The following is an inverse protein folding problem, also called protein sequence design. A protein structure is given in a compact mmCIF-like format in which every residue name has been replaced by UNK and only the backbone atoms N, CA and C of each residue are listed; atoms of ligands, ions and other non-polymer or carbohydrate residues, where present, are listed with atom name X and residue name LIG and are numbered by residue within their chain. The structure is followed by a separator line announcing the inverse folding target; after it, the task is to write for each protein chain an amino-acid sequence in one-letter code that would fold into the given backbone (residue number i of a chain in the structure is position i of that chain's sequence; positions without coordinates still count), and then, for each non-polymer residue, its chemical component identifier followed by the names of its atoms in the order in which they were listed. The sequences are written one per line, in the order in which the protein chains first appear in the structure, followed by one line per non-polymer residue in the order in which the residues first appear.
data_IF_995986212518
#
_entry.id   IF_995986212518
#
_cell.length_a   1.000
_cell.length_b   1.000
_cell.length_c   1.000
_cell.angle_alpha   90.00
_cell.angle_beta   90.00
_cell.angle_gamma   90.00
#
_symmetry.space_group_name_H-M   'P 1'
#
loop_
_entity.id
_entity.type
_entity.pdbx_description
1 polymer ?
#
# COMPACT_ATOMS: atom_id res chain seq x y z
N UNK A 1 18.16 29.83 18.40
CA UNK A 1 18.26 29.39 17.26
C UNK A 1 17.04 28.02 17.08
N UNK A 2 16.02 28.24 17.08
CA UNK A 2 14.86 27.43 16.50
C UNK A 2 14.34 27.23 14.91
N UNK A 3 15.01 26.38 14.20
CA UNK A 3 14.60 26.17 12.50
C UNK A 3 13.14 25.76 12.54
N UNK A 4 12.37 26.41 12.27
CA UNK A 4 11.32 25.61 11.89
C UNK A 4 11.45 24.98 9.99
N UNK A 5 10.77 23.91 10.44
CA UNK A 5 10.93 23.16 9.07
C UNK A 5 9.50 23.60 8.55
N UNK A 6 9.54 24.24 7.29
CA UNK A 6 9.10 24.92 6.25
C UNK A 6 8.64 23.59 5.20
N UNK A 7 7.26 22.94 5.18
CA UNK A 7 6.61 22.17 4.49
C UNK A 7 5.99 22.69 3.04
N UNK A 8 6.33 22.73 1.99
CA UNK A 8 5.83 23.33 1.09
C UNK A 8 4.89 22.55 0.67
N UNK A 9 3.70 22.61 0.85
CA UNK A 9 2.18 22.02 -0.01
C UNK A 9 1.03 22.01 0.83
N UNK A 10 0.67 23.40 1.27
CA UNK A 10 -0.70 23.00 1.88
C UNK A 10 -1.58 24.84 1.36
N UNK A 11 -1.84 24.53 0.27
CA UNK A 11 -2.50 25.74 -0.14
C UNK A 11 -4.17 25.27 0.37
N UNK A 12 -4.65 25.25 1.06
CA UNK A 12 -6.05 25.30 2.26
C UNK A 12 -6.34 26.47 1.56
N UNK A 13 -7.06 26.85 0.29
CA UNK A 13 -7.88 28.36 -0.15
C UNK A 13 -8.97 28.16 0.57
N UNK A 14 -9.64 28.79 1.54
CA UNK A 14 -11.02 28.51 1.89
C UNK A 14 -11.03 29.74 3.24
N UNK A 15 -10.70 30.77 3.05
CA UNK A 15 -10.93 31.52 3.99
C UNK A 15 -12.39 32.21 4.79
N UNK A 16 -13.14 31.68 5.03
CA UNK A 16 -14.74 32.19 5.67
C UNK A 16 -14.10 32.95 6.65
N UNK A 17 -14.46 34.37 6.04
CA UNK A 17 -14.19 35.68 6.83
C UNK A 17 -15.91 35.89 7.25
N UNK A 18 -16.63 35.86 8.77
CA UNK A 18 -17.96 36.42 9.02
C UNK A 18 -17.79 37.28 9.60
N UNK A 19 -18.57 38.36 8.77
CA UNK A 19 -18.98 39.68 8.75
C UNK A 19 -20.29 39.77 9.45
N UNK A 20 -20.76 40.61 11.03
CA UNK A 20 -21.65 40.37 11.23
C UNK A 20 -23.23 41.19 10.98
N UNK A 21 -24.08 40.62 11.06
CA UNK A 21 -25.63 40.91 9.89
C UNK A 21 -26.02 42.81 10.08
N UNK A 22 -26.71 42.97 9.05
CA UNK A 22 -27.48 44.05 8.73
C UNK A 22 -28.97 43.31 8.24
N UNK A 23 -29.37 43.82 8.28
CA UNK A 23 -31.29 43.58 7.75
C UNK A 23 -31.94 43.18 6.69
N UNK A 24 -32.64 42.38 6.31
CA UNK A 24 -33.30 42.46 5.34
C UNK A 24 -35.27 42.03 6.11
N UNK A 25 -36.37 42.94 5.78
CA UNK A 25 -37.15 42.63 5.35
C UNK A 25 -37.99 42.50 4.36
N UNK A 26 -38.49 41.64 3.78
CA UNK A 26 -38.40 41.59 2.33
C UNK A 26 -39.02 40.51 1.72
N UNK A 27 -40.36 40.07 1.48
CA UNK A 27 -41.16 38.48 0.84
C UNK A 27 -41.22 38.63 -0.69
N UNK A 28 -40.95 37.15 -1.24
CA UNK A 28 -41.43 36.92 -2.21
C UNK A 28 -40.95 35.47 -2.84
N UNK A 29 -41.82 34.96 -3.29
CA UNK A 29 -41.72 33.14 -3.39
C UNK A 29 -40.59 33.09 -4.88
N UNK A 30 -39.46 32.86 -4.52
CA UNK A 30 -38.79 32.50 -6.22
C UNK A 30 -38.27 31.11 -6.39
N UNK A 31 -38.13 30.39 -7.11
CA UNK A 31 -38.74 29.20 -7.40
C UNK A 31 -37.45 28.46 -7.01
N UNK A 32 -37.70 27.98 -5.82
CA UNK A 32 -36.57 26.37 -5.83
C UNK A 32 -36.17 25.78 -6.68
N UNK A 33 -35.13 26.43 -7.37
CA UNK A 33 -33.94 25.12 -8.07
C UNK A 33 -33.35 24.45 -6.91
N UNK A 34 -34.45 23.11 -6.66
CA UNK A 34 -33.17 22.33 -5.74
C UNK A 34 -32.26 21.73 -6.78
N UNK A 35 -31.00 22.36 -6.18
CA UNK A 35 -29.48 22.54 -6.46
C UNK A 35 -29.14 21.14 -5.97
N UNK A 36 -29.29 20.41 -6.56
CA UNK A 36 -28.80 19.19 -6.64
C UNK A 36 -27.18 19.42 -6.93
N UNK A 37 -26.77 20.17 -5.32
CA UNK A 37 -25.32 20.05 -5.27
C UNK A 37 -25.21 18.59 -4.90
N UNK A 38 -23.91 17.93 -5.93
CA UNK A 38 -23.75 16.78 -5.56
C UNK A 38 -23.01 17.09 -4.62
N UNK A 39 -23.51 16.46 -3.34
CA UNK A 39 -23.06 16.21 -2.16
C UNK A 39 -21.93 15.29 -2.19
N UNK A 40 -20.70 15.66 -2.34
CA UNK A 40 -19.13 14.88 -2.55
C UNK A 40 -19.34 13.73 -1.34
N UNK A 41 -19.44 12.67 -2.03
CA UNK A 41 -19.68 11.53 -1.21
C UNK A 41 -17.88 11.85 -0.28
N UNK A 42 -18.16 11.86 0.56
CA UNK A 42 -17.33 11.89 1.82
C UNK A 42 -16.85 11.08 2.36
N UNK A 43 -15.65 10.26 1.60
CA UNK A 43 -15.28 8.73 1.80
C UNK A 43 -14.93 8.60 3.60
N UNK A 44 -15.34 8.41 4.10
CA UNK A 44 -14.23 8.50 5.99
C UNK A 44 -13.42 7.63 6.10
N UNK A 45 -12.33 7.62 6.77
CA UNK A 45 -11.26 6.82 7.46
C UNK A 45 -11.65 5.67 7.39
N UNK A 46 -13.05 5.39 8.45
CA UNK A 46 -12.95 4.28 8.88
C UNK A 46 -13.88 2.95 7.74
N UNK A 47 -14.52 3.46 6.51
CA UNK A 47 -15.11 3.02 5.16
C UNK A 47 -13.84 2.99 4.30
N UNK A 48 -12.81 3.42 4.21
CA UNK A 48 -11.24 3.04 3.68
C UNK A 48 -10.85 1.90 4.72
N UNK A 49 -10.75 2.23 5.71
CA UNK A 49 -9.68 0.90 6.37
C UNK A 49 -10.55 -0.20 5.98
N UNK A 50 -11.91 0.16 6.30
CA UNK A 50 -13.28 -1.16 5.86
C UNK A 50 -12.92 -2.31 4.80
N UNK A 51 -12.52 -0.86 3.98
CA UNK A 51 -12.50 -1.77 2.34
C UNK A 51 -10.95 -1.79 1.79
N UNK A 52 -10.08 -1.59 2.83
CA UNK A 52 -8.34 -2.29 2.73
C UNK A 52 -8.32 -3.48 3.01
N UNK A 53 -8.91 -3.69 4.30
CA UNK A 53 -9.17 -4.90 4.91
C UNK A 53 -9.81 -6.09 4.05
N UNK A 54 -10.73 -5.56 3.36
CA UNK A 54 -11.13 -6.55 2.63
C UNK A 54 -10.79 -6.78 1.12
N UNK A 55 -10.07 -5.63 0.84
CA UNK A 55 -9.32 -5.89 -0.14
C UNK A 55 -7.83 -6.67 -0.18
N UNK A 56 -7.06 -6.70 1.11
CA UNK A 56 -6.82 -7.47 1.58
C UNK A 56 -6.57 -8.81 1.81
N UNK A 57 -7.95 -9.23 2.31
CA UNK A 57 -8.56 -10.56 2.35
C UNK A 57 -8.41 -11.16 0.69
N UNK A 58 -9.33 -10.12 -0.12
CA UNK A 58 -9.09 -10.94 -1.51
C UNK A 58 -7.94 -11.24 -1.94
N UNK A 59 -7.27 -10.51 -1.66
CA UNK A 59 -5.66 -9.97 -2.70
C UNK A 59 -5.22 -11.21 -1.91
N UNK A 60 -5.10 -11.37 -0.67
CA UNK A 60 -4.27 -13.02 -0.01
C UNK A 60 -5.51 -14.30 -1.02
N UNK A 61 -6.63 -14.43 -0.77
CA UNK A 61 -7.33 -15.17 -1.37
C UNK A 61 -7.29 -15.66 -3.03
N UNK A 62 -6.83 -14.28 -3.27
CA UNK A 62 -6.54 -14.73 -5.21
C UNK A 62 -4.91 -15.56 -5.33
N UNK A 63 -4.11 -14.78 -3.94
CA UNK A 63 -2.45 -15.55 -4.21
C UNK A 63 -2.13 -16.58 -3.69
N UNK A 64 -2.90 -17.14 -3.15
CA UNK A 64 -3.17 -18.46 -2.65
C UNK A 64 -4.39 -19.26 -3.93
N UNK A 65 -5.52 -18.95 -4.43
CA UNK A 65 -5.59 -19.72 -5.72
C UNK A 65 -4.37 -19.75 -7.09
N UNK A 66 -3.52 -18.50 -7.07
CA UNK A 66 -2.77 -18.57 -7.93
C UNK A 66 -1.35 -19.55 -7.18
N UNK A 67 -0.53 -19.80 -6.15
CA UNK A 67 -0.27 -20.82 -5.81
C UNK A 67 -0.20 -22.30 -5.65
N UNK A 68 -1.68 -22.78 -5.94
CA UNK A 68 -2.11 -24.10 -6.02
C UNK A 68 -2.28 -24.00 -7.44
N UNK A 69 -2.74 -23.35 -7.88
CA UNK A 69 -2.54 -23.28 -9.74
C UNK A 69 -1.25 -23.88 -10.28
N UNK A 70 -0.10 -23.22 -9.83
CA UNK A 70 0.60 -23.44 -9.66
C UNK A 70 1.31 -24.83 -8.79
N UNK A 71 0.93 -25.46 -8.26
CA UNK A 71 1.16 -26.62 -7.34
C UNK A 71 2.18 -26.26 -6.78
N UNK A 72 2.10 -24.96 -6.26
CA UNK A 72 2.65 -24.91 -5.06
C UNK A 72 1.97 -24.53 -3.33
N UNK A 73 2.35 -25.76 -2.52
CA UNK A 73 2.17 -25.99 -1.72
C UNK A 73 2.93 -25.84 -0.25
N UNK A 74 3.84 -25.59 -0.17
CA UNK A 74 4.97 -25.55 0.46
C UNK A 74 5.07 -24.25 1.20
N UNK A 75 4.75 -22.94 0.60
CA UNK A 75 4.39 -21.98 0.99
C UNK A 75 3.40 -20.94 0.95
N UNK A 76 3.03 -20.23 1.71
CA UNK A 76 1.55 -19.65 2.07
C UNK A 76 1.55 -17.80 1.31
N UNK A 77 0.76 -17.01 0.73
CA UNK A 77 0.76 -15.89 0.19
C UNK A 77 1.53 -15.22 0.90
N UNK A 78 1.53 -14.87 2.21
CA UNK A 78 2.57 -13.68 2.99
C UNK A 78 4.66 -14.46 2.56
N UNK A 79 4.58 -15.51 2.50
CA UNK A 79 5.70 -16.05 1.67
C UNK A 79 6.18 -15.48 0.46
N UNK A 80 4.75 -15.29 -0.13
CA UNK A 80 5.05 -15.35 -1.71
C UNK A 80 5.17 -13.64 -1.79
N UNK A 81 4.14 -12.99 -0.89
CA UNK A 81 4.90 -11.19 -1.05
C UNK A 81 6.03 -11.03 0.07
N UNK A 82 7.10 -12.03 0.47
CA UNK A 82 8.25 -11.71 0.83
C UNK A 82 8.73 -11.78 -0.16
N UNK A 83 8.70 -12.85 -1.53
CA UNK A 83 9.55 -13.28 -2.35
C UNK A 83 9.75 -12.08 -3.58
N UNK A 84 8.43 -11.76 -3.84
CA UNK A 84 8.44 -10.38 -4.75
C UNK A 84 8.78 -9.49 -4.21
N UNK A 85 9.00 -9.06 -2.65
CA UNK A 85 9.43 -7.47 -2.06
C UNK A 85 11.06 -7.98 -2.11
N UNK A 86 11.98 -9.21 -2.27
CA UNK A 86 12.88 -9.53 -2.55
C UNK A 86 13.42 -9.11 -3.87
N UNK A 87 12.50 -9.15 -4.73
CA UNK A 87 12.57 -9.05 -6.21
C UNK A 87 14.37 -9.74 -6.88
N UNK A 88 14.93 -9.35 -8.16
CA UNK A 88 15.81 -9.46 -8.90
C UNK A 88 17.48 -9.82 -8.12
N UNK A 89 17.53 -8.06 -7.13
CA UNK A 89 18.78 -7.79 -6.59
C UNK A 89 18.91 -9.02 -5.15
N UNK A 90 20.29 -8.92 -4.67
CA UNK A 90 20.14 -9.40 -3.57
C UNK A 90 20.01 -8.28 -2.51
N UNK A 91 19.48 -8.69 -1.17
CA UNK A 91 18.82 -7.37 -0.25
C UNK A 91 19.27 -8.04 1.28
N UNK A 92 19.70 -7.13 1.59
CA UNK A 92 20.06 -7.22 3.35
C UNK A 92 18.75 -7.71 3.65
N UNK A 93 18.80 -8.55 5.17
CA UNK A 93 17.32 -8.49 5.98
C UNK A 93 16.92 -7.48 6.62
N UNK A 94 17.73 -6.70 6.62
CA UNK A 94 17.25 -5.46 7.44
C UNK A 94 16.35 -4.18 6.41
N UNK A 95 16.87 -4.62 5.15
CA UNK A 95 16.51 -3.31 4.30
C UNK A 95 14.96 -4.12 3.25
N UNK A 96 14.96 -5.40 3.77
CA UNK A 96 13.44 -6.13 3.27
C UNK A 96 12.72 -6.11 4.38
N UNK A 97 13.27 -5.55 5.89
CA UNK A 97 12.20 -5.55 6.89
C UNK A 97 11.61 -4.33 6.57
N UNK A 98 12.66 -3.19 6.29
CA UNK A 98 12.27 -1.67 6.52
C UNK A 98 11.48 -1.25 5.16
N UNK A 99 11.27 -1.90 3.79
CA UNK A 99 10.86 -1.98 2.81
C UNK A 99 9.23 -2.42 2.47
N UNK A 100 9.20 -3.87 3.68
CA UNK A 100 7.81 -4.28 3.66
C UNK A 100 6.60 -3.79 4.83
N UNK A 101 7.56 -2.84 5.49
CA UNK A 101 7.35 -2.84 7.29
C UNK A 101 6.86 -3.62 7.64
N UNK A 102 7.30 -4.56 7.62
CA UNK A 102 7.68 -5.79 8.27
C UNK A 102 7.61 -6.14 9.92
N UNK A 103 6.62 -5.95 10.91
CA UNK A 103 6.73 -5.79 11.89
C UNK A 103 7.71 -7.32 12.67
N UNK A 104 8.60 -7.50 13.15
CA UNK A 104 9.41 -8.46 13.95
C UNK A 104 9.49 -10.11 13.58
N UNK A 105 8.84 -10.66 14.49
CA UNK A 105 9.06 -12.02 14.50
C UNK A 105 8.83 -13.18 13.55
N UNK A 106 7.54 -12.76 12.29
CA UNK A 106 6.96 -13.34 11.29
C UNK A 106 8.09 -13.35 9.81
N UNK A 107 8.52 -12.55 9.78
CA UNK A 107 9.56 -12.38 8.43
C UNK A 107 10.84 -13.37 8.56
N UNK A 108 11.52 -13.67 10.17
CA UNK A 108 12.36 -14.25 10.41
C UNK A 108 12.29 -16.29 10.22
N UNK A 109 10.75 -15.91 10.46
CA UNK A 109 10.04 -17.67 10.21
C UNK A 109 9.48 -17.82 8.98
N UNK A 110 9.39 -16.77 8.14
CA UNK A 110 9.33 -16.88 6.20
C UNK A 110 10.23 -17.07 5.50
N UNK A 111 11.61 -16.44 5.97
CA UNK A 111 12.90 -16.63 5.75
C UNK A 111 13.81 -17.59 6.00
N UNK A 112 12.40 -18.39 6.98
CA UNK A 112 13.40 -19.77 7.45
C UNK A 112 12.78 -20.79 6.46
N UNK A 113 11.59 -20.95 6.23
CA UNK A 113 10.96 -21.65 5.18
C UNK A 113 11.34 -21.51 3.46
N UNK A 114 11.08 -20.39 3.64
CA UNK A 114 11.72 -19.90 2.18
C UNK A 114 13.49 -20.68 2.09
N UNK A 115 14.10 -20.56 2.50
CA UNK A 115 15.03 -21.15 2.66
C UNK A 115 15.22 -22.50 2.48
N UNK A 116 14.25 -23.18 3.84
CA UNK A 116 14.40 -24.75 3.85
C UNK A 116 13.33 -24.94 2.32
N UNK A 117 12.24 -24.47 1.91
CA UNK A 117 12.02 -24.74 0.50
C UNK A 117 12.95 -24.10 -0.90
N UNK A 118 14.18 -24.19 -0.59
CA UNK A 118 14.75 -23.74 -1.59
C UNK A 118 14.84 -22.26 -2.53
N UNK A 119 13.98 -21.40 -2.58
CA UNK A 119 12.82 -20.37 -3.13
C UNK A 119 14.22 -18.53 -3.11
N UNK A 120 15.14 -19.17 -1.56
CA UNK A 120 16.08 -18.09 -1.80
C UNK A 120 17.42 -18.77 -1.33
N UNK A 121 18.57 -18.33 -1.91
CA UNK A 121 19.56 -18.44 -1.18
C UNK A 121 20.12 -17.37 0.05
N UNK A 122 20.66 -18.13 0.93
CA UNK A 122 21.67 -17.32 1.95
C UNK A 122 22.61 -17.04 1.59
N UNK A 123 23.64 -15.81 1.96
CA UNK A 123 24.63 -15.70 2.01
C UNK A 123 25.39 -14.56 3.36
N UNK A 124 25.99 -15.61 4.18
CA UNK A 124 26.60 -14.09 5.05
C UNK A 124 27.11 -12.74 4.30
N UNK A 125 26.80 -11.33 4.75
CA UNK A 125 27.87 -10.28 4.18
C UNK A 125 29.13 -10.55 4.54
N UNK A 126 29.93 -10.24 3.63
CA UNK A 126 31.20 -10.12 3.30
C UNK A 126 31.76 -8.87 4.26
N UNK A 127 30.71 -7.91 4.44
CA UNK A 127 31.21 -6.58 5.00
C UNK A 127 30.55 -6.64 6.69
N UNK A 128 29.44 -7.46 6.91
CA UNK A 128 29.24 -7.05 8.24
C UNK A 128 28.37 -8.60 8.63
N UNK A 129 29.21 -9.66 9.74
CA UNK A 129 28.30 -10.85 10.12
C UNK A 129 27.50 -10.97 10.92
N UNK A 130 27.19 -9.55 10.95
CA UNK A 130 25.78 -9.68 11.59
C UNK A 130 24.49 -9.49 10.69
N UNK A 131 24.48 -8.92 9.60
CA UNK A 131 23.78 -8.78 8.75
C UNK A 131 23.84 -9.22 7.41
N UNK A 132 22.69 -10.81 7.53
CA UNK A 132 22.50 -11.66 6.50
C UNK A 132 21.90 -10.97 5.41
N UNK A 133 22.24 -11.84 4.04
CA UNK A 133 21.89 -11.18 2.60
C UNK A 133 21.20 -12.33 1.89
N UNK A 134 20.64 -11.97 1.15
CA UNK A 134 19.47 -12.61 0.86
C UNK A 134 19.35 -12.55 -0.64
N UNK A 135 18.90 -13.67 -1.80
CA UNK A 135 18.25 -12.98 -3.05
C UNK A 135 17.65 -14.69 -3.78
N UNK A 136 16.68 -14.31 -4.39
CA UNK A 136 16.00 -15.30 -4.80
C UNK A 136 16.65 -16.73 -5.47
N UNK A 137 16.30 -17.57 -5.50
CA UNK A 137 16.68 -18.91 -6.26
C UNK A 137 16.61 -18.77 -7.28
N UNK A 138 16.55 -19.90 -7.97
CA UNK A 138 15.90 -19.83 -9.67
C UNK A 138 14.26 -20.55 -9.47
N UNK A 139 14.45 -21.22 -8.35
CA UNK A 139 13.15 -21.61 -7.86
C UNK A 139 11.92 -20.48 -7.76
N UNK A 140 13.10 -19.91 -6.86
CA UNK A 140 11.82 -18.28 -6.27
C UNK A 140 12.12 -17.51 -7.45
N UNK A 141 12.72 -16.98 -8.58
CA UNK A 141 12.86 -16.34 -9.59
C UNK A 141 11.70 -16.91 -10.73
N UNK A 142 11.50 -18.12 -11.18
CA UNK A 142 10.44 -18.38 -11.30
C UNK A 142 8.94 -18.77 -11.19
N UNK A 143 8.64 -19.58 -9.60
CA UNK A 143 7.95 -18.49 -8.90
C UNK A 143 7.15 -17.02 -8.95
N UNK A 144 8.20 -15.96 -8.48
CA UNK A 144 7.84 -14.72 -8.61
C UNK A 144 7.65 -14.46 -10.21
N UNK A 145 8.00 -14.83 -11.19
CA UNK A 145 7.77 -14.69 -13.01
C UNK A 145 6.65 -14.79 -13.35
N UNK A 146 5.96 -16.34 -13.03
CA UNK A 146 4.42 -16.75 -12.58
C UNK A 146 3.52 -16.24 -11.86
N UNK A 147 3.62 -15.55 -10.81
CA UNK A 147 2.57 -14.76 -10.39
C UNK A 147 3.06 -13.48 -10.73
N UNK A 148 4.00 -12.64 -11.49
CA UNK A 148 4.11 -11.33 -12.43
C UNK A 148 3.11 -12.22 -13.39
N UNK A 149 2.81 -12.79 -14.22
CA UNK A 149 2.76 -13.37 -15.19
C UNK A 149 0.78 -13.35 -14.82
N UNK A 150 0.37 -13.75 -14.37
CA UNK A 150 -1.03 -13.92 -13.38
C UNK A 150 -1.38 -12.48 -12.75
N UNK A 151 -0.74 -11.71 -12.79
CA UNK A 151 -0.85 -10.01 -12.01
C UNK A 151 -1.09 -9.30 -13.15
N UNK A 152 -0.60 -9.61 -14.48
CA UNK A 152 -0.45 -8.81 -15.57
C UNK A 152 -2.16 -9.42 -16.23
N UNK A 153 -2.43 -10.70 -16.00
CA UNK A 153 -3.69 -10.63 -16.78
C UNK A 153 -4.72 -10.26 -15.92
N UNK A 154 -4.40 -9.83 -14.68
CA UNK A 154 -5.75 -9.06 -13.61
C UNK A 154 -5.74 -7.78 -14.38
N UNK A 155 -4.38 -6.91 -14.48
CA UNK A 155 -4.42 -5.96 -14.47
C UNK A 155 -4.83 -5.40 -16.18
N UNK A 156 -4.71 -6.27 -17.31
CA UNK A 156 -5.31 -6.20 -18.27
C UNK A 156 -7.34 -6.33 -18.02
N UNK A 157 -7.38 -6.79 -17.09
CA UNK A 157 -9.01 -6.97 -16.74
C UNK A 157 -9.86 -5.55 -16.32
N UNK A 158 -8.62 -4.91 -14.76
CA UNK A 158 -8.84 -4.01 -14.82
C UNK A 158 -8.43 -2.31 -15.26
N UNK A 159 -7.54 -2.93 -15.90
CA UNK A 159 -7.13 -1.24 -16.40
C UNK A 159 -7.20 -1.41 -17.85
N UNK A 160 -8.42 -0.83 -17.86
CA UNK A 160 -9.03 -0.51 -19.94
C UNK A 160 -8.52 0.98 -20.34
N UNK A 161 -7.03 1.18 -20.36
CA UNK A 161 -6.49 2.63 -20.75
C UNK A 161 -5.70 3.61 -19.72
N UNK A 162 -5.28 4.63 -20.19
CA UNK A 162 -4.22 5.62 -19.48
C UNK A 162 -4.64 5.98 -18.08
N UNK A 163 -6.03 6.07 -18.29
CA UNK A 163 -6.97 6.94 -17.16
C UNK A 163 -7.14 5.99 -15.79
N UNK A 164 -7.06 4.51 -16.43
CA UNK A 164 -7.00 3.85 -14.79
C UNK A 164 -5.74 3.43 -14.66
N UNK A 165 -4.74 3.45 -15.48
CA UNK A 165 -3.66 3.60 -14.66
C UNK A 165 -3.11 4.88 -13.73
N UNK A 166 -3.56 5.79 -14.29
CA UNK A 166 -3.31 7.53 -13.35
C UNK A 166 -4.18 6.91 -12.37
N UNK A 167 -5.29 6.45 -12.19
CA UNK A 167 -6.40 6.33 -10.99
C UNK A 167 -5.64 5.22 -9.69
N UNK A 168 -4.84 4.46 -10.72
CA UNK A 168 -4.35 3.08 -9.86
C UNK A 168 -2.84 3.60 -9.29
N UNK A 169 -2.18 4.72 -9.68
CA UNK A 169 -0.98 5.60 -9.35
C UNK A 169 -1.33 6.80 -8.30
N UNK A 170 -2.53 7.13 -8.33
CA UNK A 170 -3.27 8.14 -7.58
C UNK A 170 -3.92 7.20 -6.20
N UNK A 171 -4.31 6.47 -6.22
CA UNK A 171 -4.39 5.81 -5.17
C UNK A 171 -3.14 4.74 -4.55
N UNK A 172 -2.20 4.69 -4.75
CA UNK A 172 -0.88 4.44 -4.28
C UNK A 172 -0.57 5.14 -3.48
N UNK A 173 -0.35 6.57 -4.26
CA UNK A 173 0.16 7.56 -3.69
C UNK A 173 -0.87 8.14 -1.98
N UNK A 174 -1.88 7.77 -2.45
CA UNK A 174 -3.38 8.32 -1.29
C UNK A 174 -2.82 7.24 -0.22
N UNK A 175 -2.99 5.83 -0.10
CA UNK A 175 -2.63 4.75 0.42
C UNK A 175 -1.10 4.57 1.35
N UNK A 176 -0.33 5.32 0.65
CA UNK A 176 1.27 5.12 1.29
C UNK A 176 1.07 6.59 1.84
N UNK A 177 0.15 7.56 1.37
CA UNK A 177 0.35 9.19 2.63
C UNK A 177 -0.46 8.71 3.89
N UNK A 178 -1.30 7.67 3.77
CA UNK A 178 -2.11 7.41 4.89
C UNK A 178 -1.38 6.17 6.08
N UNK A 179 -0.60 5.21 5.23
CA UNK A 179 0.56 4.29 5.73
C UNK A 179 1.42 5.50 7.10
N UNK A 180 2.47 6.00 5.79
CA UNK A 180 3.00 6.69 6.91
C UNK A 180 2.80 7.84 8.01
N UNK A 181 1.14 8.46 7.84
CA UNK A 181 0.93 8.93 8.69
C UNK A 181 0.34 8.36 9.83
N UNK A 182 -0.71 7.10 9.61
CA UNK A 182 -0.82 6.28 10.90
C UNK A 182 0.45 5.56 11.93
N UNK A 183 1.53 5.28 10.55
CA UNK A 183 2.74 4.91 11.11
C UNK A 183 3.46 5.49 12.09
N UNK A 184 3.39 6.92 11.73
CA UNK A 184 4.30 8.17 12.74
C UNK A 184 3.13 8.15 14.10
N UNK A 185 2.00 8.27 13.91
CA UNK A 185 1.05 8.33 15.01
C UNK A 185 1.30 7.98 15.94
N UNK A 186 1.37 6.38 15.33
CA UNK A 186 1.27 5.10 16.39
C UNK A 186 2.44 5.21 17.08
N UNK A 187 3.90 5.72 16.93
CA UNK A 187 5.51 6.04 17.39
C UNK A 187 5.38 6.98 18.40
N UNK A 188 4.92 8.22 17.57
CA UNK A 188 5.28 9.62 18.29
C UNK A 188 4.15 10.69 18.70
N UNK A 189 2.70 9.67 18.89
CA UNK A 189 1.49 10.19 19.05
C UNK A 189 1.34 11.58 17.98
N UNK A 190 0.01 12.00 17.56
CA UNK A 190 0.04 13.48 16.77
C UNK A 190 0.86 14.49 17.49
#
# INVERSE_FOLDING_TARGET
MNQRILYPFADFGGAVAIRPGDDAAGSGPEHENIDQESEASVVSYFELARMMERASRRFTGLLRAELTKLGVDDIGPAQAMVLLAIGDSEVSVAELLDRGHYVGSNVSYYLKQLGDGEYIDRAASQRDKRSARIRLSDKGKQLCDALRKAAGAYERVLSHGEQDRRNLETAFQTLHRLELVWGNATRYGI
#
